data_IF_956141130189
#
_entry.id   IF_956141130189
#
_cell.length_a   1.000
_cell.length_b   1.000
_cell.length_c   1.000
_cell.angle_alpha   90.00
_cell.angle_beta   90.00
_cell.angle_gamma   90.00
#
_symmetry.space_group_name_H-M   'P 1'
#
loop_
_entity.id
_entity.type
_entity.pdbx_description
1 polymer ?
#
# COMPACT_ATOMS: atom_id res chain seq x y z
N UNK A 1 -22.42 -5.91 18.38
CA UNK A 1 -22.26 -7.27 17.97
C UNK A 1 -20.49 -7.09 17.28
N UNK A 2 -19.38 -8.09 17.47
CA UNK A 2 -17.86 -7.69 17.13
C UNK A 2 -17.91 -8.07 16.17
N UNK A 3 -16.87 -7.43 15.30
CA UNK A 3 -16.68 -8.36 14.00
C UNK A 3 -16.08 -9.21 13.74
N UNK A 4 -16.37 -10.62 13.63
CA UNK A 4 -15.71 -11.82 13.24
C UNK A 4 -15.33 -11.98 11.75
N UNK A 5 -15.36 -11.21 10.97
CA UNK A 5 -15.28 -11.14 9.69
C UNK A 5 -14.89 -10.20 9.03
N UNK A 6 -13.99 -9.44 7.96
CA UNK A 6 -13.68 -8.64 7.15
C UNK A 6 -14.56 -9.14 6.06
N UNK A 7 -15.66 -8.23 5.57
CA UNK A 7 -16.22 -8.71 4.37
C UNK A 7 -15.50 -8.40 2.94
N UNK A 8 -15.86 -9.05 2.02
CA UNK A 8 -14.99 -9.48 0.88
C UNK A 8 -15.18 -8.44 0.26
N UNK A 9 -14.15 -7.32 -0.32
CA UNK A 9 -14.35 -6.56 -0.84
C UNK A 9 -13.35 -4.78 0.27
N UNK A 10 -13.03 -5.10 1.45
CA UNK A 10 -12.32 -4.19 2.05
C UNK A 10 -10.92 -4.07 2.46
N UNK A 11 -10.59 -4.56 0.80
CA UNK A 11 -9.08 -4.87 0.58
C UNK A 11 -7.85 -3.44 0.10
N UNK A 12 -9.10 -2.69 0.42
CA UNK A 12 -8.23 -0.67 0.66
C UNK A 12 -9.10 -0.11 1.91
N UNK A 13 -9.57 -0.97 3.03
CA UNK A 13 -9.55 -0.64 4.60
C UNK A 13 -8.93 -0.65 5.18
N UNK A 14 -8.24 0.38 5.82
CA UNK A 14 -7.39 0.63 6.80
C UNK A 14 -7.93 -0.19 8.31
N UNK A 15 -8.15 -0.98 8.05
CA UNK A 15 -8.43 -2.31 9.13
C UNK A 15 -7.49 -1.45 10.44
N UNK A 16 -8.11 -1.12 11.49
CA UNK A 16 -6.84 -0.74 12.27
C UNK A 16 -6.36 -2.00 13.34
N UNK A 17 -4.83 -1.69 12.63
CA UNK A 17 -4.18 -2.48 13.27
C UNK A 17 -3.52 -1.79 14.34
N UNK A 18 -3.64 -2.84 15.56
CA UNK A 18 -3.73 -4.40 15.79
C UNK A 18 -5.70 -4.51 16.17
N UNK A 19 -6.03 -5.70 15.53
CA UNK A 19 -7.37 -5.84 16.36
C UNK A 19 -7.35 -6.12 17.91
N UNK A 20 -8.55 -6.03 18.30
CA UNK A 20 -8.26 -6.05 19.96
C UNK A 20 -8.58 -7.89 20.00
N UNK A 21 -7.55 -8.13 21.34
CA UNK A 21 -7.46 -9.49 21.73
C UNK A 21 -8.78 -10.43 21.63
N UNK A 22 -8.72 -11.47 20.83
CA UNK A 22 -10.18 -12.05 20.75
C UNK A 22 -11.14 -11.71 19.29
N UNK A 23 -10.68 -10.56 18.93
CA UNK A 23 -11.08 -10.08 17.40
C UNK A 23 -10.20 -10.49 16.31
N UNK A 24 -11.21 -10.22 15.30
CA UNK A 24 -10.40 -10.66 13.99
C UNK A 24 -10.12 -11.92 13.76
N UNK A 25 -9.97 -12.91 12.28
CA UNK A 25 -10.29 -13.60 11.93
C UNK A 25 -8.83 -14.50 12.44
N UNK A 26 -8.90 -15.69 12.76
CA UNK A 26 -7.53 -16.66 13.05
C UNK A 26 -6.56 -16.43 11.42
N UNK A 27 -7.17 -17.01 10.42
CA UNK A 27 -6.33 -16.72 9.26
C UNK A 27 -6.07 -15.46 8.75
N UNK A 28 -6.78 -14.26 9.29
CA UNK A 28 -6.18 -12.81 9.14
C UNK A 28 -4.66 -12.90 9.87
N UNK A 29 -4.68 -13.34 11.10
CA UNK A 29 -2.97 -12.75 11.67
C UNK A 29 -2.27 -13.95 10.75
N UNK A 30 -2.24 -15.10 10.37
CA UNK A 30 -1.36 -15.65 9.45
C UNK A 30 -1.12 -15.05 8.29
N UNK A 31 -1.78 -14.48 7.55
CA UNK A 31 -1.59 -14.32 6.01
C UNK A 31 -1.60 -12.71 5.64
N UNK A 32 -2.36 -12.11 6.03
CA UNK A 32 -2.62 -10.41 6.65
C UNK A 32 -1.14 -9.69 6.37
N UNK A 33 -0.45 -10.03 7.50
CA UNK A 33 1.20 -9.48 7.62
C UNK A 33 2.06 -9.67 6.38
N UNK A 34 2.32 -10.67 6.15
CA UNK A 34 2.86 -11.25 4.82
C UNK A 34 2.12 -10.14 3.13
N UNK A 35 0.81 -10.48 3.28
CA UNK A 35 0.15 -9.76 2.21
C UNK A 35 0.56 -7.82 2.40
N UNK A 36 0.40 -8.08 3.44
CA UNK A 36 0.18 -6.07 3.69
C UNK A 36 1.42 -5.90 3.78
N UNK A 37 2.92 -6.50 3.75
CA UNK A 37 4.27 -6.12 3.71
C UNK A 37 5.06 -5.88 2.11
N UNK A 38 4.58 -7.27 1.44
CA UNK A 38 4.64 -7.23 0.06
C UNK A 38 3.85 -6.39 -0.87
N UNK A 39 2.86 -5.87 -0.38
CA UNK A 39 2.08 -4.57 -0.84
C UNK A 39 2.21 -3.13 -0.59
N UNK A 40 3.23 -2.51 0.70
CA UNK A 40 3.63 -1.95 0.88
C UNK A 40 5.22 -1.88 0.18
N UNK A 41 5.72 -2.73 0.13
CA UNK A 41 7.20 -2.92 -0.69
C UNK A 41 7.01 -2.12 -2.43
N UNK A 42 5.59 -3.26 -2.64
CA UNK A 42 4.91 -2.63 -4.27
C UNK A 42 4.59 -1.09 -3.92
N UNK A 43 3.92 -0.55 -3.15
CA UNK A 43 3.80 0.74 -3.11
C UNK A 43 5.23 1.71 -3.29
N UNK A 44 5.39 1.53 -2.18
CA UNK A 44 6.91 2.20 -2.58
C UNK A 44 7.80 2.19 -3.83
N UNK A 45 8.01 1.05 -3.99
CA UNK A 45 8.58 0.46 -5.34
C UNK A 45 8.08 1.63 -6.45
N UNK A 46 6.80 1.72 -6.44
CA UNK A 46 5.85 2.10 -7.50
C UNK A 46 6.05 3.68 -7.39
N UNK A 47 6.32 4.45 -6.07
CA UNK A 47 6.36 5.56 -5.81
C UNK A 47 7.68 6.04 -6.04
N UNK A 48 9.13 5.93 -5.92
CA UNK A 48 10.23 5.87 -6.19
C UNK A 48 10.41 6.05 -7.38
N UNK A 49 9.90 4.95 -8.49
CA UNK A 49 9.70 5.02 -10.26
C UNK A 49 8.97 6.11 -10.52
N UNK A 50 7.66 6.83 -10.01
CA UNK A 50 7.01 8.25 -10.60
C UNK A 50 7.58 9.20 -10.19
N UNK A 51 8.33 9.22 -8.86
CA UNK A 51 9.39 10.25 -8.53
C UNK A 51 10.49 10.73 -9.25
N UNK A 52 11.20 9.15 -9.77
CA UNK A 52 12.44 9.44 -10.88
C UNK A 52 12.06 9.65 -12.17
N UNK A 53 10.75 9.64 -12.77
CA UNK A 53 10.28 9.45 -13.93
C UNK A 53 10.13 11.10 -14.64
N UNK A 54 9.31 11.25 -13.12
CA UNK A 54 8.84 12.59 -12.81
C UNK A 54 10.24 13.98 -13.15
N UNK A 55 11.31 13.31 -12.25
CA UNK A 55 12.26 14.37 -12.10
C UNK A 55 13.17 14.01 -13.60
N UNK A 56 13.03 13.07 -14.32
CA UNK A 56 13.76 13.01 -15.67
C UNK A 56 12.74 13.96 -16.72
N UNK A 57 11.34 13.63 -16.68
CA UNK A 57 10.45 14.74 -17.26
C UNK A 57 10.97 16.14 -17.48
N UNK A 58 11.36 16.96 -16.06
CA UNK A 58 11.57 17.88 -15.75
C UNK A 58 12.68 18.43 -16.41
N UNK A 59 14.03 17.38 -15.94
CA UNK A 59 14.94 17.64 -16.84
C UNK A 59 15.33 17.82 -18.08
N UNK A 60 14.61 17.39 -18.70
CA UNK A 60 13.87 16.75 -20.20
C UNK A 60 13.31 18.67 -20.56
N UNK A 61 12.24 18.44 -20.08
CA UNK A 61 11.89 20.23 -20.27
C UNK A 61 12.36 21.07 -20.47
N UNK A 62 13.51 21.43 -19.03
CA UNK A 62 14.02 22.09 -19.07
C UNK A 62 15.35 22.16 -20.00
N UNK A 63 15.83 21.26 -20.26
CA UNK A 63 16.88 21.18 -21.91
C UNK A 63 16.23 21.56 -22.86
N UNK A 64 15.21 21.03 -23.32
CA UNK A 64 14.04 21.23 -24.26
C UNK A 64 13.93 23.25 -24.12
N UNK A 65 13.30 24.03 -23.36
CA UNK A 65 13.26 25.08 -23.21
C UNK A 65 14.19 26.30 -23.07
N UNK A 66 15.41 25.88 -22.85
CA UNK A 66 16.68 26.30 -22.84
C UNK A 66 17.47 26.72 -24.44
N UNK A 67 16.55 25.95 -25.77
CA UNK A 67 16.87 26.08 -26.95
C UNK A 67 15.89 27.16 -27.52
#
# INVERSE_FOLDING_TARGET
RKLKYVPAGAVDWDVPYPFAQGEGPEMYYATWEHTRGRRLVQEFVDLVKKATESAAKKKLMKELGQG
#
